data_IF_311991135376
#
_entry.id   IF_311991135376
#
_cell.length_a   1.000
_cell.length_b   1.000
_cell.length_c   1.000
_cell.angle_alpha   90.00
_cell.angle_beta   90.00
_cell.angle_gamma   90.00
#
_symmetry.space_group_name_H-M   'P 1'
#
loop_
_entity.id
_entity.type
_entity.pdbx_description
1 polymer ?
#
# COMPACT_ATOMS: atom_id res chain seq x y z
N UNK A 1 -65.00 15.22 -25.70
CA UNK A 1 -63.90 15.23 -26.43
C UNK A 1 -64.13 16.71 -26.77
N UNK A 2 -63.25 17.76 -26.73
CA UNK A 2 -61.57 17.74 -26.49
C UNK A 2 -61.06 18.88 -26.42
N UNK A 3 -61.16 18.91 -24.88
CA UNK A 3 -60.34 20.80 -24.00
C UNK A 3 -59.82 20.28 -22.57
N UNK A 4 -59.65 18.90 -22.51
CA UNK A 4 -58.31 18.50 -21.35
C UNK A 4 -57.28 17.82 -21.53
N UNK A 5 -56.52 18.35 -22.80
CA UNK A 5 -55.39 17.44 -23.28
C UNK A 5 -54.02 18.60 -23.52
N UNK A 6 -54.37 19.89 -23.47
CA UNK A 6 -53.48 20.64 -23.79
C UNK A 6 -53.29 21.71 -22.91
N UNK A 7 -52.97 21.10 -21.59
CA UNK A 7 -51.83 21.66 -20.56
C UNK A 7 -50.96 20.87 -19.62
N UNK A 8 -50.93 19.65 -20.13
CA UNK A 8 -50.08 18.73 -19.51
C UNK A 8 -48.77 18.00 -20.49
N UNK A 9 -48.62 19.00 -21.32
CA UNK A 9 -47.01 18.53 -22.59
C UNK A 9 -46.28 19.86 -22.42
N UNK A 10 -46.86 20.71 -21.72
CA UNK A 10 -45.73 22.04 -21.69
C UNK A 10 -44.65 22.43 -20.07
N UNK A 11 -44.81 21.36 -19.31
CA UNK A 11 -44.08 20.75 -18.13
C UNK A 11 -43.05 20.05 -17.77
N UNK A 12 -42.91 19.10 -18.80
CA UNK A 12 -42.05 18.23 -19.04
C UNK A 12 -40.77 18.09 -19.67
N UNK A 13 -40.87 18.83 -20.68
CA UNK A 13 -39.57 19.35 -21.66
C UNK A 13 -38.82 19.83 -21.05
N UNK A 14 -38.70 20.46 -19.98
CA UNK A 14 -37.81 21.59 -19.62
C UNK A 14 -36.93 21.21 -18.03
N UNK A 15 -37.73 20.01 -17.69
CA UNK A 15 -36.89 19.27 -16.42
C UNK A 15 -36.17 17.86 -17.26
N UNK A 16 -36.03 18.16 -18.57
CA UNK A 16 -35.43 16.57 -18.73
C UNK A 16 -33.76 17.16 -19.89
N UNK A 17 -33.56 18.27 -19.86
CA UNK A 17 -32.66 18.90 -20.60
C UNK A 17 -31.72 19.30 -19.73
N UNK A 18 -31.49 19.18 -18.06
CA UNK A 18 -30.03 19.72 -17.53
C UNK A 18 -29.67 18.07 -17.25
N UNK A 19 -30.10 17.46 -17.42
CA UNK A 19 -29.80 15.98 -16.97
C UNK A 19 -28.63 15.18 -17.74
N UNK A 20 -27.96 16.28 -19.08
CA UNK A 20 -27.29 15.15 -20.31
C UNK A 20 -25.66 16.25 -20.33
N UNK A 21 -26.09 17.56 -19.28
CA UNK A 21 -24.20 18.10 -18.96
C UNK A 21 -23.48 17.28 -18.20
N UNK A 22 -22.73 16.21 -18.58
CA UNK A 22 -21.31 15.79 -18.11
C UNK A 22 -21.59 15.39 -16.30
N UNK A 23 -22.07 14.69 -16.27
CA UNK A 23 -21.36 13.46 -15.47
C UNK A 23 -20.19 12.84 -15.61
N UNK A 24 -19.03 13.57 -16.15
CA UNK A 24 -17.67 12.71 -16.04
C UNK A 24 -17.23 12.22 -14.89
N UNK A 25 -16.17 11.57 -15.27
CA UNK A 25 -15.65 10.81 -13.48
C UNK A 25 -15.40 11.93 -12.83
N UNK A 26 -15.99 12.49 -11.94
CA UNK A 26 -14.96 13.53 -11.12
C UNK A 26 -13.73 13.29 -10.44
N UNK A 27 -12.73 14.19 -11.72
CA UNK A 27 -11.08 14.01 -10.94
C UNK A 27 -11.42 15.28 -9.95
N UNK A 28 -10.58 14.43 -8.84
CA UNK A 28 -9.92 14.81 -8.34
C UNK A 28 -9.32 16.29 -8.42
N UNK A 29 -9.40 17.60 -7.93
CA UNK A 29 -8.82 18.80 -8.74
C UNK A 29 -7.37 18.48 -7.76
N UNK A 30 -6.20 18.70 -8.37
CA UNK A 30 -5.35 18.59 -7.72
C UNK A 30 -4.96 19.33 -6.53
N UNK A 31 -4.12 18.86 -5.46
CA UNK A 31 -3.75 19.51 -4.30
C UNK A 31 -3.41 20.94 -4.24
N UNK A 32 -3.95 21.64 -3.15
CA UNK A 32 -3.20 23.42 -3.67
C UNK A 32 -2.00 22.67 -2.88
N UNK A 33 -1.15 24.05 -2.84
CA UNK A 33 0.03 24.00 -2.59
C UNK A 33 0.34 24.37 -0.71
N UNK A 34 -0.77 24.43 -0.03
CA UNK A 34 -0.76 24.09 0.81
C UNK A 34 -1.25 23.11 2.03
N UNK A 35 -1.93 22.00 0.88
CA UNK A 35 -1.94 20.69 1.17
C UNK A 35 -1.50 19.38 1.81
N UNK A 36 -0.38 19.48 2.82
CA UNK A 36 0.97 18.51 2.97
C UNK A 36 0.66 17.09 2.55
N UNK A 37 0.61 16.75 1.21
CA UNK A 37 0.30 15.43 0.31
C UNK A 37 1.43 15.06 0.18
N UNK A 38 1.73 13.96 -0.14
CA UNK A 38 2.91 12.95 -0.44
C UNK A 38 2.25 12.19 -2.02
N UNK A 39 2.92 11.69 -2.48
CA UNK A 39 2.37 10.34 -3.81
C UNK A 39 3.36 9.30 -3.69
N UNK A 40 2.60 7.70 -3.91
CA UNK A 40 3.37 6.71 -4.18
C UNK A 40 3.66 6.61 -5.45
N UNK A 41 4.66 6.37 -5.96
CA UNK A 41 5.06 5.77 -7.37
C UNK A 41 5.69 4.58 -7.11
N UNK A 42 5.73 3.66 -8.69
CA UNK A 42 6.53 2.97 -9.14
C UNK A 42 6.54 2.49 -10.29
N UNK A 43 6.84 1.67 -10.72
CA UNK A 43 7.13 1.09 -12.18
C UNK A 43 6.35 1.60 -13.26
N UNK A 44 4.69 1.74 -12.97
CA UNK A 44 3.52 2.03 -14.15
C UNK A 44 4.37 3.84 -13.91
N UNK A 45 4.63 4.45 -13.29
CA UNK A 45 5.00 5.59 -13.61
C UNK A 45 6.86 5.67 -14.11
N UNK A 46 7.70 4.73 -14.67
CA UNK A 46 8.99 4.96 -15.22
C UNK A 46 8.75 5.87 -16.87
N UNK A 47 9.92 6.72 -16.70
CA UNK A 47 9.87 7.81 -18.25
C UNK A 47 8.51 8.66 -18.07
N UNK A 48 8.38 8.96 -16.79
CA UNK A 48 7.26 9.93 -16.45
C UNK A 48 7.52 11.73 -15.70
N UNK A 49 7.21 12.62 -16.07
CA UNK A 49 7.62 13.99 -15.26
C UNK A 49 6.57 13.56 -14.13
N UNK A 50 7.39 13.58 -12.98
CA UNK A 50 6.33 13.47 -11.48
C UNK A 50 6.05 14.54 -11.17
N UNK A 51 5.37 14.88 -10.11
CA UNK A 51 5.13 16.26 -9.38
C UNK A 51 6.15 17.20 -8.56
N UNK A 52 6.26 17.94 -8.50
CA UNK A 52 7.45 18.20 -7.41
C UNK A 52 7.13 19.33 -5.78
N UNK A 53 7.65 19.35 -5.17
CA UNK A 53 6.90 20.24 -4.08
C UNK A 53 6.21 19.42 -3.23
N UNK A 54 6.36 18.22 -2.94
CA UNK A 54 5.47 17.45 -2.03
C UNK A 54 5.79 17.19 -0.55
N UNK A 55 5.09 16.67 0.15
CA UNK A 55 5.37 17.02 1.74
C UNK A 55 5.97 15.88 2.11
N UNK A 56 5.98 14.64 1.38
CA UNK A 56 6.58 13.39 1.37
C UNK A 56 6.80 12.70 0.21
N UNK A 57 7.46 11.44 -0.34
CA UNK A 57 6.91 10.33 -1.23
C UNK A 57 7.63 9.34 -1.18
N UNK A 58 6.85 8.20 -1.33
CA UNK A 58 6.60 6.92 -1.44
C UNK A 58 6.99 6.14 -2.69
N UNK A 59 8.06 5.40 -2.32
CA UNK A 59 8.67 4.70 -3.65
C UNK A 59 8.85 3.26 -3.84
N UNK A 60 7.92 2.54 -4.23
CA UNK A 60 7.75 1.28 -4.53
C UNK A 60 9.23 0.25 -5.43
N UNK A 61 9.60 -0.68 -4.05
CA UNK A 61 10.64 -1.23 -4.70
C UNK A 61 10.61 -2.08 -5.86
N UNK A 62 9.61 -3.18 -5.48
CA UNK A 62 9.23 -4.01 -6.57
C UNK A 62 8.13 -3.96 -8.23
N UNK A 63 8.30 -4.63 -8.79
CA UNK A 63 7.66 -4.01 -10.31
C UNK A 63 6.18 -4.70 -9.84
N UNK A 64 5.38 -4.56 -8.87
CA UNK A 64 3.98 -5.50 -8.68
C UNK A 64 4.13 -7.25 -8.36
N UNK A 65 5.48 -7.65 -8.68
CA UNK A 65 5.74 -8.90 -7.95
C UNK A 65 6.34 -9.07 -6.45
N UNK A 66 6.31 -9.64 -5.76
CA UNK A 66 6.76 -10.06 -4.57
C UNK A 66 8.62 -10.27 -5.37
N UNK A 67 9.08 -10.73 -6.58
CA UNK A 67 10.19 -11.54 -6.50
C UNK A 67 10.72 -10.56 -7.80
N UNK A 68 10.06 -9.57 -8.26
CA UNK A 68 10.69 -8.54 -9.39
C UNK A 68 11.10 -7.07 -8.45
N UNK A 69 12.35 -6.84 -9.33
CA UNK A 69 13.11 -5.44 -8.99
C UNK A 69 11.89 -4.40 -9.63
N UNK A 70 11.81 -2.47 -9.25
CA UNK A 70 11.17 -1.73 -9.98
C UNK A 70 12.29 -1.29 -11.06
N UNK A 71 12.68 -1.51 -12.09
CA UNK A 71 13.26 -1.04 -13.28
C UNK A 71 13.68 0.59 -13.07
N UNK A 72 12.70 1.46 -12.66
CA UNK A 72 13.27 2.90 -12.42
C UNK A 72 13.14 3.22 -10.79
N UNK A 73 13.70 2.74 -9.82
CA UNK A 73 13.94 2.14 -8.48
C UNK A 73 14.55 3.70 -8.12
N UNK A 74 16.51 3.57 -8.52
CA UNK A 74 17.22 4.70 -8.56
C UNK A 74 16.64 6.03 -9.11
N UNK A 75 15.87 6.31 -10.51
CA UNK A 75 15.62 7.35 -10.93
C UNK A 75 14.05 7.84 -9.88
N UNK A 76 13.63 7.36 -9.19
CA UNK A 76 12.32 7.03 -8.43
C UNK A 76 12.86 8.08 -6.81
N UNK A 77 13.88 7.17 -6.36
CA UNK A 77 14.51 7.59 -5.58
C UNK A 77 15.02 9.11 -5.36
N UNK A 78 16.15 9.28 -6.52
CA UNK A 78 16.45 10.65 -6.69
C UNK A 78 15.65 11.57 -6.82
N UNK A 79 14.63 11.09 -7.99
CA UNK A 79 13.36 12.46 -7.89
C UNK A 79 12.82 12.47 -6.59
N UNK A 80 11.73 11.48 -5.67
CA UNK A 80 12.13 11.49 -4.09
C UNK A 80 13.14 12.57 -3.68
N UNK A 81 13.90 11.99 -3.45
CA UNK A 81 14.80 13.28 -2.47
C UNK A 81 14.85 14.64 -2.63
N UNK A 82 15.31 15.17 -3.98
CA UNK A 82 14.95 15.92 -5.00
C UNK A 82 13.86 16.94 -4.83
N UNK A 83 12.39 16.20 -4.74
CA UNK A 83 11.27 16.71 -4.80
C UNK A 83 10.49 16.81 -3.60
N UNK A 84 10.95 16.06 -2.53
CA UNK A 84 10.29 16.52 -1.15
C UNK A 84 10.52 17.28 -0.31
N UNK A 85 10.03 18.24 0.65
CA UNK A 85 10.27 19.37 0.70
C UNK A 85 10.90 19.00 2.07
N UNK A 86 12.13 20.30 2.56
CA UNK A 86 12.74 20.46 3.73
C UNK A 86 12.66 21.69 4.60
N UNK A 87 12.50 21.30 5.84
CA UNK A 87 12.40 20.21 6.55
C UNK A 87 11.08 18.92 6.64
N UNK A 88 10.97 18.25 7.00
CA UNK A 88 10.15 17.75 7.20
C UNK A 88 8.72 17.80 7.78
N UNK A 89 7.63 17.52 6.88
CA UNK A 89 6.12 18.65 7.16
C UNK A 89 5.34 17.77 7.73
N UNK A 90 5.79 16.34 7.84
CA UNK A 90 4.53 15.37 8.25
C UNK A 90 4.81 14.30 9.21
N UNK A 91 3.55 13.46 10.07
CA UNK A 91 4.07 12.75 10.68
C UNK A 91 5.14 11.33 9.94
N UNK A 92 4.59 11.29 8.48
CA UNK A 92 5.19 10.84 7.61
C UNK A 92 6.64 11.11 7.04
N UNK A 93 7.61 10.04 7.36
CA UNK A 93 9.04 10.21 6.99
C UNK A 93 9.26 11.13 5.47
N UNK A 94 9.82 11.99 5.02
CA UNK A 94 10.08 12.71 3.85
C UNK A 94 10.18 11.49 2.58
N UNK A 95 11.08 10.17 2.87
CA UNK A 95 10.96 9.16 1.77
C UNK A 95 10.63 8.01 2.42
N UNK A 96 9.49 7.08 1.83
CA UNK A 96 9.29 5.84 2.47
C UNK A 96 9.27 4.91 1.31
N UNK A 97 9.54 3.54 1.81
CA UNK A 97 9.67 2.36 0.30
C UNK A 97 8.17 1.64 1.05
N UNK A 98 7.67 1.02 -0.42
CA UNK A 98 6.58 -0.10 -0.68
C UNK A 98 7.10 -1.19 -1.20
N UNK A 99 6.50 -2.45 -0.69
CA UNK A 99 6.54 -3.66 -1.18
C UNK A 99 5.42 -4.09 -1.44
N UNK A 100 5.11 -4.58 -3.10
CA UNK A 100 4.28 -5.79 -3.00
C UNK A 100 4.23 -7.00 -2.36
N UNK A 101 3.58 -7.53 -1.47
CA UNK A 101 3.26 -8.93 -0.42
C UNK A 101 2.90 -9.48 -1.24
N UNK A 102 3.38 -10.81 -1.11
CA UNK A 102 3.00 -11.86 -1.04
C UNK A 102 3.07 -13.34 -0.46
N UNK A 103 2.13 -14.56 -0.56
CA UNK A 103 2.02 -15.79 -0.25
C UNK A 103 1.52 -16.31 -1.18
N UNK A 104 2.55 -17.36 -2.12
CA UNK A 104 2.06 -17.87 -3.56
C UNK A 104 1.91 -19.43 -2.95
N UNK A 105 2.66 -19.53 -1.77
CA UNK A 105 2.71 -21.38 -1.24
C UNK A 105 3.79 -21.75 -2.59
N UNK A 106 3.33 -23.41 -2.75
CA UNK A 106 4.07 -24.40 -3.74
C UNK A 106 3.52 -23.21 -5.10
N UNK A 107 2.95 -22.59 -5.52
CA UNK A 107 2.86 -22.16 -6.67
C UNK A 107 3.72 -20.76 -7.05
N UNK A 108 4.83 -20.92 -6.22
CA UNK A 108 5.86 -19.65 -6.69
C UNK A 108 7.06 -20.52 -6.75
N UNK A 109 7.80 -19.27 -8.05
CA UNK A 109 8.83 -19.67 -8.14
C UNK A 109 10.25 -20.26 -7.58
N UNK A 110 9.78 -19.94 -5.90
CA UNK A 110 10.69 -20.75 -5.18
C UNK A 110 9.83 -20.69 -3.61
N UNK A 111 10.15 -21.52 -2.81
CA UNK A 111 9.28 -21.38 -1.67
C UNK A 111 10.83 -22.19 -0.65
N UNK A 112 10.86 -22.05 0.55
CA UNK A 112 11.98 -22.50 1.25
C UNK A 112 11.61 -23.92 1.86
N UNK A 113 12.63 -24.40 2.25
CA UNK A 113 12.63 -26.19 2.65
C UNK A 113 13.00 -25.95 4.01
N UNK A 114 13.80 -25.03 4.69
CA UNK A 114 14.06 -24.76 6.22
C UNK A 114 14.16 -23.39 6.64
N UNK A 115 14.26 -23.19 8.02
CA UNK A 115 14.28 -22.07 8.35
C UNK A 115 15.54 -21.10 8.11
N UNK A 116 16.65 -21.70 7.31
CA UNK A 116 17.81 -21.01 6.57
C UNK A 116 18.01 -20.11 5.18
N UNK A 117 18.03 -19.11 5.17
CA UNK A 117 17.71 -17.84 4.83
C UNK A 117 18.77 -16.97 4.47
N UNK A 118 20.22 -16.50 3.35
CA UNK A 118 20.91 -16.62 3.16
C UNK A 118 22.05 -16.13 4.08
N UNK A 119 22.40 -17.30 4.93
CA UNK A 119 23.53 -17.45 6.00
C UNK A 119 23.20 -16.69 6.82
N UNK A 120 21.42 -16.66 6.98
CA UNK A 120 21.00 -16.74 8.63
C UNK A 120 20.32 -17.66 8.91
N UNK A 121 19.95 -18.52 10.24
CA UNK A 121 18.49 -19.04 10.90
C UNK A 121 17.65 -18.15 11.07
N UNK A 122 16.69 -18.31 10.41
CA UNK A 122 15.33 -17.33 10.96
C UNK A 122 14.86 -17.84 12.47
N UNK A 123 14.79 -17.19 13.31
CA UNK A 123 13.73 -17.53 14.24
C UNK A 123 12.40 -17.56 13.74
N UNK A 124 11.80 -18.50 13.90
CA UNK A 124 10.67 -19.01 13.34
C UNK A 124 9.31 -19.21 14.54
N UNK A 125 8.53 -18.59 14.56
CA UNK A 125 7.40 -18.78 15.84
C UNK A 125 6.54 -19.52 15.69
N UNK A 126 6.39 -20.42 14.51
CA UNK A 126 6.06 -20.90 14.05
C UNK A 126 6.69 -22.81 13.73
N UNK A 127 7.61 -22.65 14.44
CA UNK A 127 8.50 -23.91 14.54
C UNK A 127 9.18 -23.68 13.39
N UNK A 128 9.60 -25.45 12.87
CA UNK A 128 10.44 -25.94 11.65
C UNK A 128 9.62 -26.00 10.23
N UNK A 129 10.00 -25.00 9.40
CA UNK A 129 10.23 -24.90 7.90
C UNK A 129 10.34 -25.85 7.67
N UNK A 130 9.75 -27.01 6.78
CA UNK A 130 9.88 -28.40 6.07
C UNK A 130 9.95 -28.53 4.56
N UNK A 131 9.62 -27.23 3.79
CA UNK A 131 9.23 -27.39 2.45
C UNK A 131 7.43 -27.25 2.38
N UNK A 132 6.90 -27.91 3.20
CA UNK A 132 5.66 -27.81 3.25
C UNK A 132 4.50 -26.43 2.94
N UNK A 133 3.22 -26.54 2.48
CA UNK A 133 2.44 -25.26 2.57
C UNK A 133 1.99 -24.82 3.71
N UNK A 134 2.57 -24.39 4.53
CA UNK A 134 2.21 -23.80 5.93
C UNK A 134 2.81 -22.75 6.66
N UNK A 135 2.34 -22.48 7.72
CA UNK A 135 2.49 -20.97 8.54
C UNK A 135 4.18 -21.33 8.77
N UNK A 136 4.78 -22.12 8.86
CA UNK A 136 6.30 -22.13 9.58
C UNK A 136 6.99 -21.62 7.78
N UNK A 137 6.93 -22.48 7.16
CA UNK A 137 7.68 -21.87 5.97
C UNK A 137 7.02 -20.16 5.18
N UNK A 138 5.60 -20.35 5.53
CA UNK A 138 5.30 -18.79 5.13
C UNK A 138 6.36 -17.60 5.62
N UNK A 139 6.45 -17.96 6.73
CA UNK A 139 7.09 -16.81 7.64
C UNK A 139 8.64 -16.96 7.22
N UNK A 140 9.20 -17.77 6.59
CA UNK A 140 10.49 -17.73 6.41
C UNK A 140 10.32 -17.64 4.27
N UNK A 141 9.44 -18.01 3.95
CA UNK A 141 9.12 -16.78 2.65
C UNK A 141 9.05 -15.65 2.52
N UNK A 142 8.35 -15.14 3.50
CA UNK A 142 7.87 -13.28 3.79
C UNK A 142 9.36 -13.05 4.11
N UNK A 143 10.22 -13.52 5.34
CA UNK A 143 11.56 -12.86 5.78
C UNK A 143 12.65 -12.76 4.77
N UNK A 144 12.36 -14.08 4.11
CA UNK A 144 13.53 -14.38 2.38
C UNK A 144 12.87 -12.89 1.54
N UNK A 145 11.71 -12.58 1.16
CA UNK A 145 11.02 -11.67 0.27
C UNK A 145 11.52 -10.65 1.29
N UNK A 146 11.58 -9.91 2.14
CA UNK A 146 12.04 -8.51 3.05
C UNK A 146 13.56 -8.70 3.03
N UNK A 147 14.38 -9.88 3.16
CA UNK A 147 15.34 -9.53 2.45
C UNK A 147 15.98 -9.26 1.13
N UNK A 148 15.19 -10.21 0.31
CA UNK A 148 15.45 -9.65 -1.00
C UNK A 148 15.53 -8.22 -1.63
N UNK A 149 14.28 -7.48 -0.87
CA UNK A 149 13.80 -6.28 -0.88
C UNK A 149 14.81 -5.29 -0.73
N UNK A 150 15.65 -5.54 0.67
CA UNK A 150 16.32 -4.49 1.14
C UNK A 150 17.90 -4.58 0.54
N UNK A 151 18.32 -6.14 -0.11
CA UNK A 151 19.64 -6.24 -0.11
C UNK A 151 20.14 -6.36 -1.61
N UNK A 152 18.83 -6.95 -2.57
CA UNK A 152 19.17 -7.13 -3.75
C UNK A 152 18.64 -6.21 -4.71
N UNK A 153 17.87 -5.43 -4.12
CA UNK A 153 17.03 -4.60 -5.29
C UNK A 153 17.99 -3.06 -5.47
N UNK A 154 18.97 -2.95 -4.65
CA UNK A 154 19.74 -1.44 -4.77
C UNK A 154 19.06 -0.56 -3.84
N UNK A 155 18.59 -0.60 -2.99
CA UNK A 155 18.44 0.21 -2.38
C UNK A 155 19.52 0.15 -1.05
N UNK A 156 19.82 1.76 -0.97
CA UNK A 156 21.13 2.10 -0.27
C UNK A 156 20.60 2.15 1.11
N UNK A 157 21.18 2.18 2.40
CA UNK A 157 20.86 1.73 3.94
C UNK A 157 19.74 2.13 4.20
N UNK A 158 18.99 0.36 3.77
CA UNK A 158 17.61 -0.43 3.94
C UNK A 158 16.97 0.39 4.93
N UNK A 159 17.60 0.23 6.20
CA UNK A 159 17.19 0.36 7.70
C UNK A 159 16.80 1.73 7.86
N UNK A 160 17.10 2.92 7.39
CA UNK A 160 17.21 4.47 7.41
C UNK A 160 15.43 4.15 6.37
N UNK A 161 15.09 3.62 6.49
CA UNK A 161 13.61 3.73 5.58
C UNK A 161 12.61 3.36 6.68
N UNK A 162 11.59 3.58 6.71
CA UNK A 162 10.27 3.21 6.76
C UNK A 162 9.37 2.60 5.58
N UNK A 163 8.93 1.31 5.80
CA UNK A 163 8.58 0.25 4.87
C UNK A 163 7.51 -0.58 5.14
N UNK A 164 6.53 0.14 3.84
CA UNK A 164 5.09 -0.27 3.42
C UNK A 164 5.00 -1.59 3.13
N UNK A 165 4.07 -2.51 3.75
CA UNK A 165 4.04 -3.77 3.30
C UNK A 165 2.79 -3.50 2.59
N UNK A 166 2.47 -3.74 1.25
CA UNK A 166 1.81 -3.31 0.02
C UNK A 166 0.76 -4.75 -0.10
N UNK A 167 -0.41 -5.39 0.88
CA UNK A 167 -1.25 -6.20 1.27
C UNK A 167 -2.64 -6.49 0.43
N UNK A 168 -2.38 -6.30 -1.30
CA UNK A 168 -3.43 -6.44 -1.95
C UNK A 168 -3.82 -7.42 -2.68
N UNK A 169 -5.52 -7.63 -3.01
CA UNK A 169 -5.86 -9.02 -3.85
C UNK A 169 -5.30 -9.03 -5.47
N UNK A 170 -4.86 -8.19 -5.67
CA UNK A 170 -3.99 -8.29 -6.92
C UNK A 170 -2.56 -9.26 -6.51
N UNK A 171 -2.35 -8.97 -5.83
CA UNK A 171 -0.80 -9.68 -5.60
C UNK A 171 -1.20 -11.51 -5.19
N UNK A 172 0.04 -12.21 -5.33
CA UNK A 172 -0.33 -13.94 -5.23
C UNK A 172 -0.63 -14.07 -3.90
N UNK A 173 -1.56 -14.49 -3.47
CA UNK A 173 -2.25 -14.85 -1.96
C UNK A 173 -2.75 -16.18 -1.84
N UNK A 174 -2.17 -17.17 -0.61
CA UNK A 174 -2.92 -18.50 -0.81
C UNK A 174 -4.74 -17.95 -0.53
N UNK A 175 -5.46 -18.90 -0.35
CA UNK A 175 -6.58 -18.96 0.64
C UNK A 175 -6.47 -19.02 2.12
N UNK A 176 -5.63 -19.36 2.63
CA UNK A 176 -5.37 -19.72 3.81
C UNK A 176 -4.76 -18.26 4.48
N UNK A 177 -5.50 -17.42 4.98
CA UNK A 177 -5.28 -16.27 6.02
C UNK A 177 -4.31 -16.54 6.88
N UNK A 178 -4.21 -17.72 7.72
CA UNK A 178 -3.11 -18.01 8.74
C UNK A 178 -1.74 -18.00 8.18
N UNK A 179 -1.55 -18.50 6.92
CA UNK A 179 -0.39 -18.79 6.44
C UNK A 179 0.18 -16.78 5.49
N UNK A 180 -0.86 -16.59 4.99
CA UNK A 180 -0.71 -15.62 4.76
C UNK A 180 -0.56 -14.44 5.97
N UNK A 181 -1.05 -13.87 6.91
CA UNK A 181 -0.69 -13.64 7.94
C UNK A 181 0.98 -13.54 8.54
N UNK A 182 1.30 -15.29 8.43
CA UNK A 182 3.09 -15.80 9.04
C UNK A 182 3.54 -14.84 7.85
N UNK A 183 3.27 -15.20 6.64
CA UNK A 183 4.11 -14.39 5.83
C UNK A 183 4.84 -12.83 5.82
N UNK A 184 3.50 -12.23 6.07
CA UNK A 184 3.92 -10.91 6.54
C UNK A 184 5.04 -10.22 7.99
N UNK A 185 4.32 -11.46 8.40
CA UNK A 185 5.34 -11.46 10.34
C UNK A 185 6.50 -11.92 10.01
N UNK A 186 6.61 -12.32 8.93
CA UNK A 186 8.13 -13.08 8.08
C UNK A 186 9.18 -11.67 8.20
N UNK A 187 8.10 -11.18 7.13
CA UNK A 187 8.68 -9.87 6.04
C UNK A 187 8.64 -8.33 7.72
N UNK A 188 8.27 -8.20 8.45
CA UNK A 188 8.15 -7.52 9.65
C UNK A 188 9.07 -8.27 10.36
N UNK A 189 9.58 -8.97 10.54
CA UNK A 189 10.41 -9.11 11.67
C UNK A 189 11.88 -9.35 10.86
N UNK A 190 12.00 -9.66 9.50
CA UNK A 190 13.35 -9.28 8.60
C UNK A 190 13.77 -7.36 8.99
N UNK A 191 13.06 -7.00 8.56
CA UNK A 191 12.49 -5.28 8.92
C UNK A 191 13.14 -4.81 9.93
N UNK A 192 12.63 -4.57 10.72
CA UNK A 192 12.52 -4.81 12.35
C UNK A 192 14.01 -5.53 12.49
N UNK A 193 14.75 -6.51 12.28
CA UNK A 193 15.61 -7.17 12.74
C UNK A 193 17.07 -6.33 12.20
N UNK A 194 17.17 -5.65 10.48
CA UNK A 194 18.07 -4.35 10.41
C UNK A 194 17.79 -3.24 10.84
N UNK A 195 16.45 -2.95 11.97
CA UNK A 195 16.57 -1.60 12.33
C UNK A 195 15.11 -1.00 11.56
N UNK A 196 14.37 -1.14 10.57
CA UNK A 196 13.68 -0.85 9.81
C UNK A 196 12.09 -0.47 10.72
N UNK A 197 11.63 0.87 10.38
CA UNK A 197 10.43 0.49 10.76
C UNK A 197 9.65 0.46 9.79
N UNK A 198 7.69 -0.35 10.41
CA UNK A 198 7.17 -1.29 9.15
C UNK A 198 6.05 -0.63 9.39
N UNK A 199 5.12 -0.71 8.13
CA UNK A 199 3.91 0.04 7.85
C UNK A 199 2.69 -1.08 7.40
N UNK A 200 1.93 -1.13 7.40
CA UNK A 200 0.76 -2.14 6.93
C UNK A 200 -0.33 -1.02 5.89
N UNK A 201 -0.32 -1.35 4.39
CA UNK A 201 -1.10 -0.72 3.27
C UNK A 201 -1.99 -1.85 3.10
N UNK A 202 -3.70 -1.59 2.78
CA UNK A 202 -4.82 -2.17 2.39
C UNK A 202 -5.49 -1.13 2.46
N UNK A 203 -7.08 -2.00 1.89
CA UNK A 203 -8.26 -1.60 2.52
C UNK A 203 -8.67 -2.40 3.57
N UNK A 204 -9.60 -2.25 4.47
CA UNK A 204 -10.23 -3.43 5.67
C UNK A 204 -10.79 -4.35 4.41
N UNK A 205 -11.19 -4.08 3.36
CA UNK A 205 -11.80 -5.32 2.64
C UNK A 205 -11.02 -5.96 2.38
N UNK A 206 -10.01 -5.80 1.62
CA UNK A 206 -8.58 -6.63 1.04
C UNK A 206 -7.49 -7.40 1.98
N UNK A 207 -7.99 -6.47 3.36
CA UNK A 207 -7.40 -6.88 4.62
C UNK A 207 -7.88 -8.31 5.33
N UNK A 208 -8.84 -8.13 5.17
CA UNK A 208 -9.87 -9.37 5.60
C UNK A 208 -10.16 -10.27 4.53
N UNK A 209 -9.44 -10.57 3.51
CA UNK A 209 -10.05 -11.54 3.05
C UNK A 209 -8.39 -12.41 2.94
N UNK A 210 -7.43 -11.63 3.05
CA UNK A 210 -5.93 -11.49 2.70
C UNK A 210 -5.63 -12.12 4.29
N UNK A 211 -5.22 -11.74 5.20
CA UNK A 211 -4.60 -11.38 6.24
C UNK A 211 -5.85 -11.96 7.55
N UNK A 212 -7.00 -11.69 7.03
CA UNK A 212 -8.24 -11.62 8.25
C UNK A 212 -7.49 -11.53 9.72
N UNK A 213 -8.48 -11.60 10.63
CA UNK A 213 -8.04 -11.35 12.33
C UNK A 213 -6.65 -11.69 12.51
N UNK A 214 -5.66 -10.59 13.06
CA UNK A 214 -4.74 -10.65 13.37
C UNK A 214 -4.41 -11.11 15.19
N UNK A 215 -3.92 -11.65 15.63
CA UNK A 215 -3.78 -11.80 17.10
C UNK A 215 -2.80 -10.53 18.00
N UNK A 216 -3.55 -10.94 19.22
CA UNK A 216 -2.56 -9.32 19.78
C UNK A 216 -1.75 -9.47 19.99
N UNK A 217 -0.67 -10.62 20.06
CA UNK A 217 0.61 -11.07 20.41
C UNK A 217 1.18 -11.33 18.88
N UNK A 218 0.71 -10.69 17.82
CA UNK A 218 1.60 -10.75 16.40
C UNK A 218 2.58 -9.84 16.52
N UNK A 219 3.01 -9.67 16.14
CA UNK A 219 4.18 -8.53 15.59
C UNK A 219 3.69 -7.08 14.19
N UNK A 220 2.54 -7.78 13.51
CA UNK A 220 2.04 -7.01 12.93
C UNK A 220 0.85 -6.57 13.94
N UNK A 221 0.27 -6.72 14.97
CA UNK A 221 -0.65 -5.55 15.98
C UNK A 221 0.36 -3.99 16.58
N UNK A 222 -0.53 -3.18 16.37
CA UNK A 222 -0.22 -1.89 16.71
C UNK A 222 0.81 -1.13 15.66
N UNK A 223 1.20 -2.23 14.17
CA UNK A 223 1.91 -1.52 13.37
C UNK A 223 1.10 -0.31 12.35
N UNK A 224 1.08 0.89 12.14
CA UNK A 224 0.15 2.01 11.33
C UNK A 224 0.08 1.25 10.43
N UNK A 225 -1.09 1.94 9.54
CA UNK A 225 -2.01 1.40 9.10
C UNK A 225 -1.90 2.43 7.83
N UNK A 226 -1.71 2.60 6.32
CA UNK A 226 -1.88 3.08 5.16
C UNK A 226 -3.50 2.65 4.51
N UNK A 227 -4.17 3.67 4.83
CA UNK A 227 -5.10 2.83 4.15
C UNK A 227 -5.66 3.01 2.82
N UNK A 228 -5.91 2.55 1.64
CA UNK A 228 -6.81 3.01 0.37
C UNK A 228 -8.26 3.34 0.71
N UNK A 229 -8.60 4.06 -0.62
CA UNK A 229 -10.14 3.65 -1.03
C UNK A 229 -10.99 5.16 -1.00
N UNK A 230 -9.99 6.52 -0.64
CA UNK A 230 -11.03 7.63 -1.01
C UNK A 230 -10.63 8.02 -2.47
N UNK A 231 -11.50 8.80 -2.64
CA UNK A 231 -11.65 9.26 -3.97
C UNK A 231 -11.10 10.83 -4.38
N UNK A 232 -10.97 11.74 -2.98
CA UNK A 232 -10.56 12.65 -3.04
C UNK A 232 -9.54 13.17 -1.50
N UNK A 233 -9.05 14.32 -1.41
CA UNK A 233 -8.15 15.01 -0.43
C UNK A 233 -9.00 14.30 0.65
N UNK A 234 -10.51 15.38 0.56
CA UNK A 234 -11.30 15.71 1.69
C UNK A 234 -11.58 13.95 2.60
N UNK A 235 -12.14 13.27 1.37
CA UNK A 235 -12.13 11.51 1.83
C UNK A 235 -10.97 10.81 2.56
N UNK A 236 -9.76 10.93 1.98
CA UNK A 236 -9.18 11.07 2.79
C UNK A 236 -8.64 11.07 4.29
N UNK A 237 -8.31 12.85 4.28
CA UNK A 237 -8.93 13.51 5.48
C UNK A 237 -9.53 12.80 6.47
N UNK A 238 -10.92 12.79 5.89
CA UNK A 238 -12.17 11.60 7.02
C UNK A 238 -11.61 10.05 7.11
N UNK A 239 -11.03 9.70 6.15
CA UNK A 239 -10.38 8.20 6.65
C UNK A 239 -9.16 8.05 7.37
N UNK A 240 -8.79 9.11 8.33
CA UNK A 240 -7.72 9.33 9.54
C UNK A 240 -8.37 8.63 10.58
N UNK A 241 -10.08 8.84 10.20
CA UNK A 241 -10.27 8.36 11.78
C UNK A 241 -11.11 7.09 11.82
N UNK A 242 -11.15 6.17 10.83
CA UNK A 242 -11.21 4.96 10.84
C UNK A 242 -10.71 4.24 11.47
N UNK A 243 -10.73 2.84 12.07
CA UNK A 243 -10.11 1.69 12.29
C UNK A 243 -9.01 1.54 11.66
N UNK A 244 -7.69 1.13 12.84
CA UNK A 244 -6.72 0.93 11.77
C UNK A 244 -6.74 -0.75 11.06
N UNK A 245 -5.65 -1.77 10.77
CA UNK A 245 -6.18 -2.83 9.68
C UNK A 245 -5.98 -3.82 11.04
N UNK A 246 -5.19 -3.60 11.94
CA UNK A 246 -4.88 -4.48 13.00
C UNK A 246 -5.18 -4.10 14.30
N UNK A 247 -5.13 -4.71 15.54
CA UNK A 247 -5.75 -4.43 17.08
C UNK A 247 -4.57 -3.82 17.59
N UNK A 248 -4.78 -2.50 17.93
CA UNK A 248 -3.74 -1.23 18.40
C UNK A 248 -3.12 -0.19 17.27
N UNK A 249 -3.61 -0.69 16.41
CA UNK A 249 -2.88 0.14 15.17
C UNK A 249 -3.91 1.52 15.13
N UNK A 250 -3.15 2.35 14.88
CA UNK A 250 -3.62 3.97 14.25
C UNK A 250 -3.56 3.77 12.81
N UNK A 251 -4.49 4.80 11.73
CA UNK A 251 -3.87 5.20 10.88
C UNK A 251 -3.57 6.35 10.57
N UNK A 252 -1.86 5.99 9.68
CA UNK A 252 -0.78 7.10 9.45
C UNK A 252 -1.23 7.96 8.66
N UNK A 253 -0.98 6.96 7.55
CA UNK A 253 -1.59 7.47 5.98
C UNK A 253 -2.92 6.78 5.68
N UNK A 254 -3.34 8.48 4.62
CA UNK A 254 -4.78 7.59 3.67
C UNK A 254 -4.80 7.76 2.23
N UNK A 255 -4.73 6.96 1.23
CA UNK A 255 -4.33 7.24 -0.27
C UNK A 255 -6.14 7.78 -0.80
N UNK A 256 -5.83 8.80 -1.73
CA UNK A 256 -6.93 8.57 -3.07
C UNK A 256 -5.83 9.34 -4.44
N UNK A 257 -6.92 8.81 -5.59
CA UNK A 257 -6.33 9.30 -6.52
C UNK A 257 -6.94 10.34 -7.32
N UNK A 258 -5.97 10.98 -7.61
CA UNK A 258 -6.16 12.64 -8.49
C UNK A 258 -5.51 12.71 -9.57
N UNK A 259 -5.74 12.72 -11.00
CA UNK A 259 -5.19 12.78 -12.06
C UNK A 259 -4.03 11.52 -12.67
N UNK A 260 -4.81 10.52 -11.92
CA UNK A 260 -4.16 9.43 -12.75
C UNK A 260 -2.65 9.69 -11.44
N UNK A 261 -2.58 9.98 -10.75
CA UNK A 261 -1.56 9.24 -9.50
C UNK A 261 -2.24 9.11 -8.08
N UNK A 262 -1.22 8.27 -7.35
CA UNK A 262 -2.14 8.29 -5.96
C UNK A 262 -1.84 8.95 -5.05
N UNK A 263 -2.31 9.91 -4.34
CA UNK A 263 -1.96 10.79 -3.56
C UNK A 263 -2.20 10.64 -2.43
N UNK A 264 -1.28 10.80 -1.57
CA UNK A 264 -1.39 10.31 0.33
C UNK A 264 -1.57 11.39 1.32
N UNK A 265 -2.78 11.39 2.11
CA UNK A 265 -2.45 12.70 3.10
C UNK A 265 -1.87 11.54 4.46
N UNK A 266 -0.80 12.36 5.02
CA UNK A 266 -0.55 11.88 6.45
C UNK A 266 -1.40 12.08 7.58
N UNK A 267 -1.90 11.15 8.53
CA UNK A 267 -2.59 11.46 9.53
C UNK A 267 -2.00 12.38 10.20
N UNK A 268 -3.18 13.48 11.48
CA UNK A 268 -2.17 13.73 12.92
C UNK A 268 -2.92 13.28 14.17
#
# INVERSE_FOLDING_TARGET
MAASMLKMVLSVATALALALAGSGPATAAPPRTSDRVGIDVSWPQCGKTLPEGLAFAVVGVNNGLANATNPCLEDQLDWAESSVRYPQATSQPRVALYVNTANPGLAGSWWPTSNFYMGTMVDNPYGKCGGKNDKACAYVYGYAKAYDDAVLRGVDDPEDYFWWLDVETENSWQPDTEANRADLEGMTAYFESIGADVGIYSTGYQWGKIAGAVPSTSNLAGLPSWLAGARTLKGAKSNCALEGLTPGSTVAVTQYVSNGLDYNYACE
#
